data_IF_266786853754
#
_entry.id   IF_266786853754
#
_cell.length_a   1.000
_cell.length_b   1.000
_cell.length_c   1.000
_cell.angle_alpha   90.00
_cell.angle_beta   90.00
_cell.angle_gamma   90.00
#
_symmetry.space_group_name_H-M   'P 1'
#
loop_
_entity.id
_entity.type
_entity.pdbx_description
1 polymer ?
#
# COMPACT_ATOMS: atom_id res chain seq x y z
N UNK A 1 -66.53 -24.95 -22.03
CA UNK A 1 -65.69 -24.78 -20.98
C UNK A 1 -64.46 -23.77 -21.81
N UNK A 2 -63.89 -23.27 -21.22
CA UNK A 2 -62.58 -21.84 -22.08
C UNK A 2 -61.83 -22.58 -22.35
N UNK A 3 -61.21 -21.97 -23.81
CA UNK A 3 -59.45 -21.25 -23.64
C UNK A 3 -58.58 -22.26 -23.11
N UNK A 4 -56.99 -22.15 -24.09
CA UNK A 4 -56.58 -21.33 -24.55
C UNK A 4 -55.66 -22.04 -25.54
N UNK A 5 -55.05 -21.26 -26.77
CA UNK A 5 -53.96 -21.22 -26.85
C UNK A 5 -52.64 -20.50 -26.67
N UNK A 6 -51.50 -21.14 -25.79
CA UNK A 6 -50.21 -20.86 -25.59
C UNK A 6 -49.56 -20.05 -27.12
N UNK A 7 -49.89 -18.53 -26.84
CA UNK A 7 -48.97 -17.94 -28.13
C UNK A 7 -47.63 -17.81 -27.42
N UNK A 8 -46.55 -18.34 -28.71
CA UNK A 8 -45.19 -18.46 -28.62
C UNK A 8 -44.52 -16.91 -28.74
N UNK A 9 -45.13 -16.09 -27.82
CA UNK A 9 -44.37 -14.90 -27.46
C UNK A 9 -42.89 -14.60 -27.87
N UNK A 10 -42.18 -13.48 -28.49
CA UNK A 10 -40.95 -13.62 -29.01
C UNK A 10 -40.50 -13.23 -27.91
N UNK A 11 -39.21 -13.91 -27.45
CA UNK A 11 -38.55 -13.82 -26.03
C UNK A 11 -36.91 -12.67 -26.39
N UNK A 12 -36.98 -12.69 -27.82
CA UNK A 12 -36.28 -11.54 -28.36
C UNK A 12 -35.85 -10.01 -28.36
N UNK A 13 -37.78 -10.02 -28.33
CA UNK A 13 -37.64 -8.68 -28.14
C UNK A 13 -37.64 -7.53 -27.33
N UNK A 14 -37.49 -8.47 -26.20
CA UNK A 14 -37.11 -7.98 -24.23
C UNK A 14 -35.88 -7.59 -24.13
N UNK A 15 -35.15 -8.35 -24.44
CA UNK A 15 -33.37 -8.24 -24.01
C UNK A 15 -32.86 -6.79 -25.08
N UNK A 16 -33.22 -6.85 -26.27
CA UNK A 16 -32.96 -5.60 -26.70
C UNK A 16 -33.72 -3.82 -26.42
N UNK A 17 -34.59 -4.37 -25.83
CA UNK A 17 -35.01 -2.95 -25.37
C UNK A 17 -34.89 -2.48 -24.32
N UNK A 18 -34.18 -3.46 -23.02
CA UNK A 18 -33.18 -3.17 -22.21
C UNK A 18 -32.06 -2.68 -22.62
N UNK A 19 -31.15 -2.86 -23.30
CA UNK A 19 -30.15 -2.48 -23.91
C UNK A 19 -30.03 -1.43 -24.42
N UNK A 20 -31.12 -1.34 -24.89
CA UNK A 20 -31.28 0.50 -25.96
C UNK A 20 -31.65 1.49 -24.44
N UNK A 21 -32.74 1.03 -23.55
CA UNK A 21 -32.62 1.70 -22.48
C UNK A 21 -31.76 2.18 -21.80
N UNK A 22 -30.92 1.31 -21.09
CA UNK A 22 -29.31 1.80 -20.70
C UNK A 22 -28.39 2.19 -20.95
N UNK A 23 -27.99 2.19 -22.67
CA UNK A 23 -27.69 3.34 -23.55
C UNK A 23 -28.23 4.12 -23.52
N UNK A 24 -29.18 4.69 -23.77
CA UNK A 24 -29.77 5.83 -23.37
C UNK A 24 -29.86 6.71 -22.13
N UNK A 25 -29.84 6.29 -20.53
CA UNK A 25 -30.08 6.10 -19.59
C UNK A 25 -28.24 7.00 -19.59
N UNK A 26 -26.98 5.85 -19.79
CA UNK A 26 -25.91 6.27 -20.12
C UNK A 26 -25.80 7.68 -20.85
N UNK A 27 -26.19 7.56 -22.14
CA UNK A 27 -25.83 8.70 -23.25
C UNK A 27 -26.97 9.90 -22.70
N UNK A 28 -27.76 10.29 -22.11
CA UNK A 28 -28.59 11.21 -21.55
C UNK A 28 -27.72 11.48 -19.71
N UNK A 29 -26.81 10.46 -19.25
CA UNK A 29 -26.29 11.34 -17.97
C UNK A 29 -25.30 11.95 -18.65
N UNK A 30 -24.49 11.26 -19.78
CA UNK A 30 -23.09 12.07 -20.17
C UNK A 30 -22.81 12.90 -21.17
N UNK A 31 -23.83 13.39 -22.05
CA UNK A 31 -24.02 14.24 -23.23
C UNK A 31 -23.85 15.65 -22.25
N UNK A 32 -24.73 15.98 -21.38
CA UNK A 32 -24.68 17.02 -20.64
C UNK A 32 -23.51 17.23 -19.93
N UNK A 33 -22.61 16.78 -19.33
CA UNK A 33 -21.24 17.74 -18.38
C UNK A 33 -20.34 17.79 -20.35
N UNK A 34 -20.27 16.52 -21.07
CA UNK A 34 -19.66 16.98 -22.15
C UNK A 34 -20.11 17.88 -23.13
N UNK A 35 -21.21 18.40 -23.76
CA UNK A 35 -21.45 19.41 -24.04
C UNK A 35 -20.98 20.85 -23.34
N UNK A 36 -21.26 21.16 -21.95
CA UNK A 36 -21.33 21.87 -21.70
C UNK A 36 -19.54 22.51 -21.59
N UNK A 37 -18.65 21.04 -21.13
CA UNK A 37 -17.01 21.55 -21.38
C UNK A 37 -16.76 21.82 -22.89
N UNK A 38 -17.56 21.16 -23.77
CA UNK A 38 -17.21 21.70 -25.25
C UNK A 38 -18.07 23.24 -25.77
N UNK A 39 -18.77 23.63 -25.54
CA UNK A 39 -19.28 24.79 -25.78
C UNK A 39 -18.09 25.88 -24.91
N UNK A 40 -18.19 25.01 -23.56
CA UNK A 40 -17.22 26.52 -23.22
C UNK A 40 -15.85 26.81 -24.09
N UNK A 41 -15.17 25.36 -23.97
CA UNK A 41 -13.57 26.38 -25.13
C UNK A 41 -13.52 26.56 -26.59
N UNK A 42 -15.06 25.81 -27.01
CA UNK A 42 -15.26 25.78 -28.66
C UNK A 42 -15.07 27.43 -28.85
N UNK A 43 -15.79 28.07 -27.69
CA UNK A 43 -16.39 29.43 -28.00
C UNK A 43 -15.85 30.54 -26.89
N UNK A 44 -14.68 29.94 -26.52
CA UNK A 44 -13.71 31.26 -25.87
C UNK A 44 -13.34 32.03 -26.25
N UNK A 45 -13.47 32.36 -27.89
CA UNK A 45 -13.15 33.96 -28.18
C UNK A 45 -14.97 34.43 -28.05
N UNK A 46 -15.76 34.38 -28.07
CA UNK A 46 -16.85 34.89 -27.69
C UNK A 46 -17.85 34.86 -26.19
N UNK A 47 -16.67 35.69 -25.16
CA UNK A 47 -16.88 35.16 -23.82
C UNK A 47 -18.15 35.56 -23.30
N UNK A 48 -19.10 36.45 -24.11
CA UNK A 48 -20.63 36.92 -23.28
C UNK A 48 -21.28 35.63 -24.01
N UNK A 49 -21.15 34.31 -24.52
CA UNK A 49 -21.61 33.32 -24.37
C UNK A 49 -21.38 31.97 -23.40
N UNK A 50 -20.44 32.51 -22.63
CA UNK A 50 -19.47 31.62 -21.46
C UNK A 50 -20.73 31.94 -19.95
N UNK A 51 -21.78 32.85 -20.38
CA UNK A 51 -22.14 33.42 -18.55
C UNK A 51 -23.21 32.50 -18.60
N UNK A 52 -23.68 31.55 -19.34
CA UNK A 52 -24.36 30.56 -19.28
C UNK A 52 -24.38 29.21 -18.58
N UNK A 53 -23.25 28.85 -19.41
CA UNK A 53 -22.34 27.43 -18.85
C UNK A 53 -21.56 27.96 -18.04
N UNK A 54 -20.95 28.75 -17.32
CA UNK A 54 -20.31 29.05 -16.36
C UNK A 54 -20.86 28.89 -15.08
N UNK A 55 -22.86 29.36 -15.48
CA UNK A 55 -23.75 29.18 -14.32
C UNK A 55 -24.08 28.05 -14.00
N UNK A 56 -24.10 26.99 -14.88
CA UNK A 56 -24.42 26.18 -14.78
C UNK A 56 -23.13 24.76 -13.97
N UNK A 57 -21.80 25.32 -14.56
CA UNK A 57 -21.00 24.45 -14.43
C UNK A 57 -21.00 25.28 -13.12
N UNK A 58 -21.11 26.12 -11.84
CA UNK A 58 -21.18 26.61 -11.04
C UNK A 58 -22.56 25.64 -10.31
N UNK A 59 -23.47 25.35 -10.93
CA UNK A 59 -24.32 24.67 -10.28
C UNK A 59 -24.00 22.92 -9.85
N UNK A 60 -23.20 22.59 -11.03
CA UNK A 60 -22.71 21.26 -11.04
C UNK A 60 -21.28 21.03 -10.16
N UNK A 61 -20.60 22.11 -10.23
CA UNK A 61 -19.62 22.10 -9.00
C UNK A 61 -20.24 21.80 -7.46
N UNK A 62 -21.49 22.81 -7.10
CA UNK A 62 -21.91 23.12 -6.11
C UNK A 62 -23.07 21.47 -5.40
N UNK A 63 -23.50 20.76 -6.85
CA UNK A 63 -23.68 19.51 -6.46
C UNK A 63 -22.73 18.30 -6.19
N UNK A 64 -21.48 18.70 -7.11
CA UNK A 64 -20.58 17.65 -7.01
C UNK A 64 -19.90 17.88 -5.51
N UNK A 65 -19.76 19.25 -4.93
CA UNK A 65 -19.38 19.36 -4.20
C UNK A 65 -19.91 18.69 -2.71
N UNK A 66 -21.36 18.79 -2.68
CA UNK A 66 -22.57 18.81 -2.05
C UNK A 66 -22.58 17.20 -1.77
N UNK A 67 -22.40 16.41 -3.25
CA UNK A 67 -22.10 14.69 -3.09
C UNK A 67 -20.58 14.05 -2.53
N UNK A 68 -19.39 14.93 -2.51
CA UNK A 68 -18.35 14.20 -2.46
C UNK A 68 -18.35 14.31 -0.62
N UNK A 69 -18.89 15.54 -0.31
CA UNK A 69 -18.75 15.62 1.67
C UNK A 69 -19.75 14.55 1.95
N UNK A 70 -20.37 13.80 1.42
CA UNK A 70 -21.47 13.17 1.76
C UNK A 70 -21.05 11.33 1.43
N UNK A 71 -19.62 11.02 2.08
CA UNK A 71 -19.59 9.53 2.61
C UNK A 71 -19.22 8.66 1.72
N UNK A 72 -18.76 7.84 1.81
CA UNK A 72 -17.87 6.91 1.18
C UNK A 72 -19.37 5.63 -0.18
N UNK A 73 -19.44 6.44 -1.00
CA UNK A 73 -20.75 5.68 -2.26
C UNK A 73 -20.35 5.79 -3.87
N UNK A 74 -21.57 5.16 -4.32
CA UNK A 74 -21.61 5.34 -5.43
C UNK A 74 -21.19 6.81 -6.48
N UNK A 75 -21.45 7.63 -5.60
CA UNK A 75 -21.54 8.93 -5.89
C UNK A 75 -20.44 9.52 -6.20
N UNK A 76 -19.82 9.02 -5.42
CA UNK A 76 -17.69 9.58 -5.86
C UNK A 76 -17.47 8.52 -7.28
N UNK A 77 -17.98 8.09 -7.94
CA UNK A 77 -17.79 6.87 -9.28
C UNK A 77 -18.32 7.75 -10.31
N UNK A 78 -19.89 8.35 -9.86
CA UNK A 78 -20.46 9.04 -10.75
C UNK A 78 -20.30 10.55 -10.93
N UNK A 79 -19.42 11.14 -10.09
CA UNK A 79 -18.67 12.52 -10.29
C UNK A 79 -17.60 12.30 -11.10
N UNK A 80 -16.47 11.14 -10.80
CA UNK A 80 -15.54 10.92 -11.58
C UNK A 80 -15.59 10.96 -12.77
N UNK A 81 -16.74 10.29 -13.47
CA UNK A 81 -17.16 10.00 -14.78
C UNK A 81 -18.41 11.11 -15.69
N UNK A 82 -18.41 11.88 -14.56
CA UNK A 82 -18.96 13.25 -14.64
C UNK A 82 -17.91 14.43 -14.98
N UNK A 83 -16.97 14.32 -14.47
CA UNK A 83 -15.61 15.94 -14.59
C UNK A 83 -14.60 14.92 -15.81
N UNK A 84 -14.54 13.77 -15.98
CA UNK A 84 -14.18 12.95 -17.22
C UNK A 84 -14.75 13.66 -18.76
N UNK A 85 -16.10 13.75 -18.53
CA UNK A 85 -16.63 13.56 -19.41
C UNK A 85 -16.74 15.27 -19.80
N UNK A 86 -16.47 16.05 -19.21
CA UNK A 86 -16.94 17.60 -19.27
C UNK A 86 -15.08 18.07 -19.59
N UNK A 87 -14.10 17.13 -19.04
CA UNK A 87 -12.99 17.52 -19.72
C UNK A 87 -12.41 16.96 -21.38
N UNK A 88 -13.02 15.97 -21.58
CA UNK A 88 -13.35 15.24 -22.90
C UNK A 88 -13.73 16.60 -23.76
N UNK A 89 -15.01 17.06 -23.22
CA UNK A 89 -15.60 18.32 -23.82
C UNK A 89 -15.06 19.30 -24.36
N UNK A 90 -13.83 19.76 -22.86
CA UNK A 90 -13.24 20.68 -22.95
C UNK A 90 -12.08 21.00 -23.72
N UNK A 91 -11.34 19.44 -23.81
CA UNK A 91 -10.31 19.63 -25.26
C UNK A 91 -10.99 19.54 -26.28
N UNK A 92 -11.49 18.84 -27.09
CA UNK A 92 -12.38 18.54 -28.19
C UNK A 92 -13.01 20.46 -28.51
N UNK A 93 -13.40 20.92 -27.70
CA UNK A 93 -13.98 22.20 -28.04
C UNK A 93 -12.75 22.75 -28.27
N UNK A 94 -11.60 22.87 -27.64
CA UNK A 94 -10.32 24.23 -27.82
C UNK A 94 -10.01 23.89 -29.16
N UNK A 95 -9.93 22.21 -29.39
CA UNK A 95 -9.24 21.60 -30.59
C UNK A 95 -10.34 22.10 -32.13
N UNK A 96 -11.62 22.05 -31.87
CA UNK A 96 -12.39 22.42 -32.41
C UNK A 96 -12.72 24.20 -33.29
N UNK A 97 -11.98 25.01 -31.82
CA UNK A 97 -11.87 26.29 -32.10
C UNK A 97 -10.97 26.60 -32.76
N UNK A 98 -9.49 26.29 -32.20
CA UNK A 98 -8.09 25.84 -33.31
C UNK A 98 -8.23 25.82 -34.41
N UNK A 99 -9.37 24.92 -34.77
CA UNK A 99 -9.16 24.40 -36.50
C UNK A 99 -10.13 24.96 -37.12
N UNK A 100 -11.30 25.92 -36.61
CA UNK A 100 -12.19 26.96 -37.03
C UNK A 100 -11.67 28.33 -37.01
N UNK A 101 -10.88 28.40 -36.43
CA UNK A 101 -9.57 29.95 -36.44
C UNK A 101 -8.34 29.45 -37.47
N UNK A 102 -8.13 28.46 -37.64
CA UNK A 102 -7.02 28.30 -39.11
C UNK A 102 -7.83 28.04 -40.12
N UNK A 103 -9.10 27.31 -40.00
CA UNK A 103 -9.89 27.64 -41.22
C UNK A 103 -10.61 28.79 -41.88
N UNK A 104 -10.46 29.93 -40.87
CA UNK A 104 -11.31 31.15 -41.59
C UNK A 104 -9.91 31.52 -41.80
N UNK A 105 -8.78 31.57 -41.64
CA UNK A 105 -7.40 32.30 -42.33
C UNK A 105 -6.99 31.95 -43.53
N UNK A 106 -7.11 30.26 -43.57
CA UNK A 106 -7.15 29.51 -45.14
C UNK A 106 -8.43 29.35 -45.74
N UNK A 107 -8.71 29.34 -47.35
CA UNK A 107 -9.50 29.04 -48.19
C UNK A 107 -9.87 27.70 -48.36
N UNK A 108 -10.00 27.20 -47.36
CA UNK A 108 -9.89 25.66 -47.72
C UNK A 108 -11.28 25.09 -47.10
N UNK A 109 -12.37 25.05 -48.18
CA UNK A 109 -14.01 24.85 -47.90
C UNK A 109 -14.24 23.33 -47.15
N UNK A 110 -12.60 22.26 -47.29
CA UNK A 110 -12.79 21.23 -47.36
C UNK A 110 -12.63 20.86 -44.99
N UNK A 111 -12.33 22.43 -44.62
CA UNK A 111 -12.23 22.07 -43.40
C UNK A 111 -13.69 22.50 -42.07
N UNK A 112 -14.63 22.64 -43.21
CA UNK A 112 -16.05 22.99 -42.20
C UNK A 112 -16.73 22.20 -41.28
N UNK A 113 -16.78 23.04 -40.20
CA UNK A 113 -17.25 22.07 -39.15
C UNK A 113 -17.69 20.90 -38.65
N UNK A 114 -18.84 20.51 -39.58
CA UNK A 114 -19.10 19.26 -40.00
C UNK A 114 -18.22 18.14 -39.78
N UNK A 115 -17.47 18.46 -40.60
CA UNK A 115 -16.62 17.04 -40.87
C UNK A 115 -15.19 17.16 -39.80
N UNK A 116 -14.93 18.20 -38.91
CA UNK A 116 -13.87 18.47 -38.11
C UNK A 116 -14.30 17.99 -36.54
N UNK A 117 -15.66 18.26 -36.27
CA UNK A 117 -16.40 18.11 -35.00
C UNK A 117 -16.89 16.33 -34.66
N UNK A 118 -16.76 15.44 -35.93
CA UNK A 118 -16.85 13.69 -35.50
C UNK A 118 -15.48 13.81 -35.16
N UNK A 119 -14.28 13.94 -36.52
CA UNK A 119 -13.15 13.61 -36.34
C UNK A 119 -12.05 13.88 -34.92
N UNK A 120 -12.63 15.35 -34.22
CA UNK A 120 -12.50 15.91 -32.97
C UNK A 120 -12.51 14.95 -31.98
N UNK A 121 -14.52 14.35 -31.86
CA UNK A 121 -14.68 13.50 -31.40
C UNK A 121 -14.44 11.98 -31.15
N UNK A 122 -14.07 11.52 -32.26
CA UNK A 122 -13.49 10.21 -32.54
C UNK A 122 -12.30 9.97 -31.80
N UNK A 123 -11.04 11.17 -32.50
CA UNK A 123 -10.03 11.33 -31.39
C UNK A 123 -9.82 11.50 -30.27
N UNK A 124 -10.89 12.70 -29.85
CA UNK A 124 -10.83 12.57 -28.30
C UNK A 124 -11.35 11.52 -27.69
N UNK A 125 -12.46 11.26 -27.89
CA UNK A 125 -13.19 9.94 -27.09
C UNK A 125 -12.16 8.08 -27.08
N UNK A 126 -11.14 8.62 -28.29
CA UNK A 126 -10.30 7.27 -28.62
C UNK A 126 -9.29 7.18 -27.46
N UNK A 127 -8.64 8.85 -27.88
CA UNK A 127 -7.35 9.14 -27.21
C UNK A 127 -7.68 8.82 -25.45
N UNK A 128 -8.62 9.24 -24.95
CA UNK A 128 -8.99 8.82 -23.53
C UNK A 128 -9.14 7.50 -22.96
N UNK A 129 -9.68 6.39 -24.26
CA UNK A 129 -10.08 5.00 -23.75
C UNK A 129 -8.77 4.42 -23.82
N UNK A 130 -7.76 4.84 -25.30
CA UNK A 130 -6.41 4.55 -24.74
C UNK A 130 -5.63 4.79 -23.64
N UNK A 131 -5.67 6.01 -22.99
CA UNK A 131 -4.92 6.06 -22.22
C UNK A 131 -5.41 5.19 -20.46
N UNK A 132 -6.76 5.43 -20.33
CA UNK A 132 -6.95 4.44 -19.45
C UNK A 132 -6.94 3.23 -19.24
N UNK A 133 -6.96 2.78 -20.87
CA UNK A 133 -6.92 0.99 -21.20
C UNK A 133 -5.64 1.15 -20.64
N UNK A 134 -4.88 1.49 -21.18
CA UNK A 134 -3.06 1.42 -20.99
C UNK A 134 -2.64 1.76 -19.78
N UNK A 135 -3.63 2.67 -18.75
CA UNK A 135 -3.05 2.86 -17.39
C UNK A 135 -3.34 1.77 -16.96
N UNK A 136 -4.45 0.91 -16.73
CA UNK A 136 -5.10 -0.07 -16.71
C UNK A 136 -4.20 -1.23 -16.72
N UNK A 137 -3.90 -1.61 -18.03
CA UNK A 137 -3.27 -2.54 -18.36
C UNK A 137 -1.82 -2.78 -17.39
N UNK A 138 -0.73 -1.39 -17.30
CA UNK A 138 0.19 -1.14 -16.80
C UNK A 138 0.41 -1.37 -14.68
N UNK A 139 -1.36 -1.03 -14.71
CA UNK A 139 -1.41 -1.30 -12.95
C UNK A 139 -1.80 -3.07 -13.36
N UNK A 140 -1.79 -3.49 -14.36
CA UNK A 140 -2.57 -5.40 -13.65
C UNK A 140 -1.31 -5.76 -14.04
N UNK A 141 -0.36 -4.89 -14.63
CA UNK A 141 1.33 -5.91 -15.43
C UNK A 141 2.35 -5.41 -14.11
N UNK A 142 2.37 -4.66 -13.23
CA UNK A 142 3.16 -4.05 -11.97
C UNK A 142 2.27 -4.59 -11.07
N UNK A 143 1.21 -5.22 -10.73
CA UNK A 143 0.39 -5.60 -9.44
C UNK A 143 0.03 -7.24 -9.65
N UNK A 144 0.50 -7.64 -11.09
CA UNK A 144 0.79 -9.48 -10.71
C UNK A 144 1.72 -9.67 -10.20
N UNK A 145 0.89 -10.71 -9.72
CA UNK A 145 1.47 -12.01 -9.11
C UNK A 145 2.73 -12.51 -9.45
N UNK A 146 3.58 -12.34 -8.23
CA UNK A 146 4.74 -13.13 -8.65
C UNK A 146 4.71 -15.32 -8.91
N UNK A 147 4.95 -15.56 -9.79
CA UNK A 147 5.77 -17.09 -9.86
C UNK A 147 4.99 -17.95 -9.10
N UNK A 148 4.37 -18.88 -9.41
CA UNK A 148 3.70 -20.48 -7.98
C UNK A 148 5.33 -20.76 -7.21
N UNK A 149 6.54 -20.84 -8.63
CA UNK A 149 7.56 -21.58 -8.09
C UNK A 149 8.52 -20.72 -6.99
N UNK A 150 8.35 -19.34 -7.40
CA UNK A 150 8.94 -17.95 -6.83
C UNK A 150 7.99 -18.11 -5.03
N UNK A 151 6.71 -18.42 -5.57
CA UNK A 151 5.91 -18.41 -3.86
C UNK A 151 6.23 -19.52 -2.81
N UNK A 152 6.45 -20.88 -3.93
CA UNK A 152 6.83 -22.33 -3.33
C UNK A 152 8.33 -22.63 -2.42
N UNK A 153 9.10 -21.53 -3.15
CA UNK A 153 10.52 -21.47 -2.93
C UNK A 153 11.05 -21.13 -1.48
N UNK A 154 12.13 -21.71 -1.07
CA UNK A 154 13.31 -20.55 -0.37
C UNK A 154 14.12 -19.97 -1.23
N UNK A 155 14.15 -18.71 -0.91
CA UNK A 155 15.10 -18.05 -1.78
C UNK A 155 16.99 -17.77 -0.86
N UNK A 156 17.92 -18.18 -1.74
CA UNK A 156 18.72 -18.01 -0.92
C UNK A 156 19.58 -16.58 -0.81
N UNK A 157 19.56 -16.08 0.37
CA UNK A 157 20.16 -15.08 0.35
C UNK A 157 21.46 -15.00 1.66
N UNK A 158 21.86 -13.50 1.46
CA UNK A 158 23.37 -13.59 2.45
C UNK A 158 23.29 -12.82 3.19
N UNK A 159 23.12 -12.11 4.49
CA UNK A 159 23.53 -10.97 5.42
C UNK A 159 25.01 -11.42 6.23
N UNK A 160 25.83 -10.36 5.73
CA UNK A 160 27.17 -10.89 5.72
C UNK A 160 27.75 -11.68 5.29
N UNK A 161 28.60 -12.79 6.83
CA UNK A 161 28.77 -13.84 6.47
C UNK A 161 27.67 -15.08 6.28
N UNK A 162 26.66 -15.01 6.40
CA UNK A 162 25.61 -15.72 6.98
C UNK A 162 24.81 -15.94 6.15
N UNK A 163 24.51 -17.39 5.59
CA UNK A 163 23.48 -17.77 4.99
C UNK A 163 22.58 -17.92 4.99
N UNK A 164 21.68 -17.49 4.77
CA UNK A 164 20.09 -17.37 5.01
C UNK A 164 19.03 -17.87 3.75
N UNK A 165 17.91 -18.79 4.19
CA UNK A 165 16.87 -19.04 2.79
C UNK A 165 15.81 -18.50 3.81
N UNK A 166 15.13 -17.61 3.00
CA UNK A 166 13.92 -16.66 2.62
C UNK A 166 12.92 -17.07 2.37
N UNK A 167 12.04 -17.29 3.01
CA UNK A 167 10.38 -17.38 2.14
C UNK A 167 9.82 -16.32 1.72
N UNK A 168 9.08 -16.24 0.92
CA UNK A 168 8.08 -15.28 0.53
C UNK A 168 6.91 -15.26 0.87
N UNK A 169 6.91 -14.21 2.64
CA UNK A 169 5.90 -13.95 3.68
C UNK A 169 5.54 -13.17 4.02
N UNK A 170 4.46 -12.52 4.64
CA UNK A 170 4.07 -11.53 5.21
C UNK A 170 4.58 -11.08 6.25
N UNK A 171 4.80 -9.57 6.38
CA UNK A 171 5.93 -8.68 7.43
C UNK A 171 6.65 -8.76 7.39
N UNK A 172 7.83 -9.54 6.51
CA UNK A 172 9.36 -9.24 5.79
C UNK A 172 9.18 -8.62 5.04
N UNK A 173 10.42 -7.44 5.52
CA UNK A 173 10.80 -6.75 4.87
C UNK A 173 12.31 -6.74 4.98
N UNK A 174 13.22 -6.49 3.38
CA UNK A 174 14.10 -7.37 3.25
C UNK A 174 15.09 -5.56 2.50
N UNK A 175 16.60 -5.83 3.21
CA UNK A 175 17.20 -4.23 2.58
C UNK A 175 18.91 -4.71 2.06
N UNK A 176 18.65 -4.45 0.31
CA UNK A 176 19.74 -5.11 -0.06
C UNK A 176 21.41 -4.39 0.49
N UNK A 177 22.35 -5.01 0.10
CA UNK A 177 23.68 -3.59 -0.24
C UNK A 177 23.92 -3.72 -1.69
N UNK A 178 23.93 -2.00 -2.17
CA UNK A 178 24.16 -1.68 -2.98
C UNK A 178 22.51 -0.78 -3.77
N UNK A 179 21.77 -1.46 -3.19
CA UNK A 179 20.22 -0.97 -3.48
C UNK A 179 20.15 1.02 -3.08
N UNK A 180 19.56 1.88 -3.61
CA UNK A 180 19.55 2.91 -3.11
C UNK A 180 18.00 3.07 -2.47
N UNK A 181 17.99 3.19 -1.21
CA UNK A 181 17.01 3.11 -0.80
C UNK A 181 15.52 1.96 -1.12
N UNK A 182 15.70 1.23 -1.98
CA UNK A 182 14.53 0.43 -2.31
C UNK A 182 15.22 -1.50 -1.59
N UNK A 183 14.28 -1.35 -0.71
CA UNK A 183 13.33 -2.20 -0.02
C UNK A 183 12.69 -3.07 -0.33
N UNK A 184 12.77 -4.59 -0.64
CA UNK A 184 11.89 -5.70 -0.81
C UNK A 184 10.64 -5.85 0.70
N UNK A 185 9.59 -5.57 0.36
CA UNK A 185 8.07 -5.84 0.64
C UNK A 185 7.24 -6.79 0.30
N UNK A 186 7.96 -7.94 1.45
CA UNK A 186 7.82 -9.56 0.39
C UNK A 186 6.23 -10.12 0.69
N UNK A 187 5.41 -8.75 0.92
CA UNK A 187 3.90 -9.09 0.84
C UNK A 187 3.07 -7.85 -0.48
N UNK A 188 4.38 -7.30 -1.25
CA UNK A 188 4.04 -6.74 -2.11
C UNK A 188 4.20 -7.23 -3.52
N UNK A 189 3.29 -7.68 -4.35
CA UNK A 189 3.61 -8.75 -5.50
C UNK A 189 4.43 -7.83 -6.28
N UNK A 190 5.13 -6.61 -6.36
CA UNK A 190 6.08 -5.89 -7.17
C UNK A 190 7.12 -6.81 -6.48
N UNK A 191 7.48 -6.07 -5.53
CA UNK A 191 8.78 -6.52 -4.92
C UNK A 191 9.49 -7.94 -4.32
N UNK A 192 8.13 -9.09 -4.25
CA UNK A 192 8.11 -10.24 -4.15
C UNK A 192 8.87 -11.15 -5.12
N UNK A 193 8.32 -10.10 -6.43
CA UNK A 193 8.49 -10.81 -7.83
C UNK A 193 9.99 -10.27 -8.04
N UNK A 194 10.56 -8.71 -7.63
CA UNK A 194 11.57 -8.51 -7.74
C UNK A 194 12.70 -9.25 -7.07
N UNK A 195 12.30 -9.24 -5.64
CA UNK A 195 13.73 -10.04 -4.83
C UNK A 195 12.86 -11.86 -5.63
N UNK A 196 12.35 -12.00 -5.76
CA UNK A 196 12.65 -13.39 -6.27
C UNK A 196 13.93 -13.56 -7.74
N UNK A 197 13.59 -12.71 -8.33
CA UNK A 197 14.40 -12.67 -9.56
C UNK A 197 15.77 -12.41 -9.17
N UNK A 198 15.88 -11.99 -8.36
CA UNK A 198 17.52 -11.34 -8.40
C UNK A 198 18.02 -12.53 -6.99
N UNK A 199 17.30 -13.07 -6.26
CA UNK A 199 17.70 -14.10 -5.49
C UNK A 199 18.33 -15.34 -6.14
N UNK A 200 16.88 -15.88 -7.10
CA UNK A 200 16.97 -17.13 -8.28
C UNK A 200 18.55 -17.11 -8.61
N UNK A 201 18.96 -15.28 -9.27
CA UNK A 201 20.67 -15.43 -9.75
C UNK A 201 21.35 -15.50 -8.94
N UNK A 202 21.28 -16.12 -7.35
CA UNK A 202 22.33 -16.08 -6.50
C UNK A 202 22.88 -15.51 -5.94
N UNK A 203 22.61 -13.82 -6.30
CA UNK A 203 23.50 -12.67 -5.48
C UNK A 203 22.53 -11.99 -4.45
N UNK A 204 21.86 -11.95 -4.45
CA UNK A 204 20.77 -11.40 -3.03
C UNK A 204 21.39 -10.90 -1.59
N UNK A 205 22.80 -10.15 -1.44
CA UNK A 205 23.05 -9.82 -0.03
C UNK A 205 22.42 -8.59 0.47
N UNK A 206 22.41 -9.12 1.71
CA UNK A 206 21.58 -8.31 2.49
C UNK A 206 22.19 -7.35 3.25
N UNK A 207 21.88 -6.23 3.66
CA UNK A 207 21.90 -5.24 4.91
C UNK A 207 21.44 -5.77 6.18
N UNK A 208 20.08 -5.97 5.87
CA UNK A 208 18.69 -6.05 6.80
C UNK A 208 17.71 -6.71 6.56
N UNK A 209 17.44 -7.74 7.14
CA UNK A 209 16.06 -8.48 7.65
C UNK A 209 15.21 -8.17 8.67
N UNK A 210 13.91 -7.29 8.65
CA UNK A 210 12.75 -6.56 9.24
C UNK A 210 12.31 -7.81 9.77
N UNK A 211 11.34 -8.24 10.40
CA UNK A 211 10.13 -8.92 10.59
C UNK A 211 9.15 -8.15 11.13
N UNK A 212 8.08 -7.65 10.71
CA UNK A 212 6.57 -7.29 11.14
C UNK A 212 5.83 -8.30 11.95
N UNK A 213 5.93 -8.51 13.26
CA UNK A 213 5.32 -9.51 14.12
C UNK A 213 3.77 -9.26 14.56
N UNK A 214 3.63 -8.12 14.74
CA UNK A 214 2.64 -7.59 15.43
C UNK A 214 1.67 -7.06 14.29
N UNK A 215 1.66 -7.52 13.32
CA UNK A 215 0.49 -8.06 12.31
C UNK A 215 0.08 -6.36 11.52
N UNK A 216 0.73 -5.26 11.79
CA UNK A 216 1.21 -3.99 10.89
C UNK A 216 2.52 -4.98 10.00
N UNK A 217 1.55 -4.90 8.47
CA UNK A 217 0.88 -3.86 7.95
C UNK A 217 -0.46 -4.28 7.88
N UNK A 218 -1.57 -3.15 7.99
CA UNK A 218 -3.23 -2.96 7.66
C UNK A 218 -3.12 -4.04 6.89
N UNK A 219 -4.12 -5.01 6.68
CA UNK A 219 -4.90 -5.73 5.55
C UNK A 219 -5.06 -5.16 4.34
N UNK A 220 -5.17 -3.59 4.23
CA UNK A 220 -5.02 -3.03 2.74
C UNK A 220 -3.85 -3.20 2.33
N UNK A 221 -2.67 -3.22 2.49
CA UNK A 221 -1.43 -3.47 1.84
C UNK A 221 -0.66 -5.01 0.93
N UNK A 222 -2.15 -5.91 1.90
CA UNK A 222 -1.65 -7.40 1.18
C UNK A 222 -2.20 -7.52 -0.35
N UNK A 223 -1.40 -7.40 -1.14
CA UNK A 223 -2.01 -7.57 -2.55
C UNK A 223 -1.36 -9.18 -3.06
N UNK A 224 -0.92 -9.87 -2.36
CA UNK A 224 -0.88 -11.57 -2.66
C UNK A 224 -2.01 -11.69 -1.67
N UNK A 225 -2.49 -12.92 -2.96
CA UNK A 225 -3.55 -13.93 -2.33
C UNK A 225 -2.02 -14.53 -1.42
N UNK A 226 -2.51 -15.09 -0.12
CA UNK A 226 -1.25 -15.69 0.82
C UNK A 226 -0.91 -17.30 0.61
N UNK A 227 0.00 -17.30 -0.53
CA UNK A 227 0.08 -19.05 -0.32
C UNK A 227 0.73 -19.18 0.65
N UNK A 228 1.90 -18.90 1.01
CA UNK A 228 2.24 -18.97 2.67
C UNK A 228 2.02 -18.72 3.70
N UNK A 229 0.27 -18.09 3.90
CA UNK A 229 -0.23 -18.48 5.03
C UNK A 229 -1.71 -19.63 4.31
N UNK A 230 -1.35 -20.26 3.57
CA UNK A 230 -2.38 -21.09 3.20
C UNK A 230 -1.86 -23.00 3.46
N UNK A 231 -1.29 -22.77 4.36
CA UNK A 231 -0.56 -24.16 4.85
C UNK A 231 0.15 -23.90 6.63
N UNK A 232 0.22 -24.79 7.45
CA UNK A 232 1.47 -24.64 8.76
C UNK A 232 2.34 -24.78 8.21
N UNK A 233 3.23 -24.15 8.60
CA UNK A 233 4.34 -24.10 8.56
C UNK A 233 5.45 -24.17 9.81
N UNK A 234 5.14 -25.60 10.88
CA UNK A 234 5.85 -25.49 12.17
C UNK A 234 7.49 -25.58 11.88
N UNK A 235 8.34 -25.58 10.83
CA UNK A 235 9.55 -24.73 10.82
C UNK A 235 9.88 -23.47 10.84
N UNK A 236 8.69 -22.52 10.96
CA UNK A 236 8.64 -21.51 11.43
C UNK A 236 8.28 -21.24 12.37
N UNK A 237 8.50 -20.65 13.36
CA UNK A 237 7.74 -20.25 15.07
C UNK A 237 7.31 -19.07 14.90
N UNK A 238 7.28 -18.17 14.07
CA UNK A 238 7.00 -17.04 13.46
C UNK A 238 5.69 -16.82 12.21
N UNK A 239 5.75 -17.87 11.82
CA UNK A 239 4.67 -17.90 10.66
C UNK A 239 2.89 -17.73 11.16
N UNK A 240 2.65 -18.34 12.22
CA UNK A 240 1.74 -18.26 12.84
C UNK A 240 1.38 -16.48 12.98
N UNK A 241 1.94 -15.54 13.64
CA UNK A 241 2.06 -14.48 13.85
C UNK A 241 1.75 -13.51 12.88
N UNK A 242 2.73 -13.78 11.59
CA UNK A 242 2.61 -13.22 10.95
C UNK A 242 1.70 -13.03 9.91
N UNK A 243 0.72 -14.54 9.68
CA UNK A 243 0.01 -14.80 9.16
C UNK A 243 -1.74 -14.40 9.70
N UNK A 244 -1.32 -14.60 11.28
CA UNK A 244 -2.78 -14.37 11.87
C UNK A 244 -2.47 -12.86 12.42
N UNK A 245 -3.52 -11.62 12.34
CA UNK A 245 -3.32 -10.61 13.11
C UNK A 245 -3.85 -11.38 14.49
N UNK A 246 -2.51 -11.37 15.43
CA UNK A 246 -2.82 -11.90 16.99
C UNK A 246 -2.60 -10.77 17.58
N UNK A 247 -3.78 -9.89 18.59
CA UNK A 247 -3.55 -8.98 19.37
C UNK A 247 -2.12 -8.78 20.05
N UNK A 248 -1.58 -8.06 20.26
CA UNK A 248 -0.08 -8.18 20.38
C UNK A 248 0.05 -8.07 22.12
N UNK A 249 -1.07 -7.39 22.93
CA UNK A 249 -1.02 -7.55 24.01
C UNK A 249 -1.67 -9.11 24.71
N UNK A 250 -1.52 -10.04 23.69
CA UNK A 250 -1.93 -11.46 24.03
C UNK A 250 -0.81 -12.05 23.82
N UNK A 251 0.40 -12.20 23.46
CA UNK A 251 1.74 -13.04 23.57
C UNK A 251 3.14 -12.05 24.25
N UNK A 252 3.24 -11.84 25.56
CA UNK A 252 4.05 -11.37 25.68
C UNK A 252 5.83 -12.20 25.65
N UNK A 253 5.80 -12.83 25.70
CA UNK A 253 6.70 -14.21 25.10
C UNK A 253 7.28 -13.71 24.05
N UNK A 254 7.49 -13.03 22.95
CA UNK A 254 7.62 -12.56 21.70
C UNK A 254 7.69 -11.67 21.45
N UNK A 255 8.77 -10.90 20.41
CA UNK A 255 9.04 -10.04 19.71
C UNK A 255 7.37 -9.43 19.01
N UNK A 256 7.73 -8.45 18.91
CA UNK A 256 6.52 -7.40 18.20
C UNK A 256 7.33 -7.60 16.81
N UNK A 257 8.74 -6.72 17.07
CA UNK A 257 9.10 -5.76 15.46
C UNK A 257 10.62 -6.98 15.81
N UNK A 258 11.06 -7.07 14.77
CA UNK A 258 12.79 -7.69 15.18
C UNK A 258 13.45 -7.21 13.43
N UNK A 259 14.89 -6.53 14.00
CA UNK A 259 15.39 -6.54 12.71
C UNK A 259 16.95 -7.30 13.05
N UNK A 260 17.02 -7.58 12.33
CA UNK A 260 18.52 -8.31 11.89
C UNK A 260 19.72 -7.48 11.03
N UNK A 261 20.84 -6.79 11.44
CA UNK A 261 21.18 -6.08 10.51
C UNK A 261 22.67 -5.89 10.49
N UNK A 262 23.61 -6.11 9.59
CA UNK A 262 24.92 -5.96 9.32
C UNK A 262 25.48 -4.82 10.57
N UNK A 263 26.06 -5.09 11.23
CA UNK A 263 26.84 -3.71 12.27
C UNK A 263 27.19 -3.08 11.43
N UNK A 264 27.20 -2.13 11.82
CA UNK A 264 27.66 -0.67 11.30
C UNK A 264 29.02 -0.15 11.83
N UNK A 265 29.71 0.79 11.07
CA UNK A 265 31.36 1.39 11.51
C UNK A 265 30.72 1.87 12.90
N UNK A 266 31.84 1.48 13.77
CA UNK A 266 30.88 1.82 15.20
C UNK A 266 30.22 1.56 15.99
N UNK A 267 29.11 0.69 15.42
CA UNK A 267 28.08 -0.13 16.65
C UNK A 267 28.71 -0.49 17.54
N UNK A 268 28.41 0.08 18.92
CA UNK A 268 28.40 -0.41 19.98
C UNK A 268 27.28 -0.27 20.51
N UNK A 269 26.30 -1.30 20.66
CA UNK A 269 24.80 -1.15 21.52
C UNK A 269 24.70 -0.64 23.34
N UNK A 270 26.18 -0.56 23.71
CA UNK A 270 26.34 -0.33 25.18
C UNK A 270 26.57 0.66 25.46
N UNK A 271 27.42 1.98 23.99
CA UNK A 271 27.28 3.02 24.20
C UNK A 271 26.27 4.24 24.47
N UNK A 272 25.01 3.47 23.69
CA UNK A 272 23.89 4.26 24.49
C UNK A 272 23.50 3.95 25.65
N UNK A 273 23.58 2.55 26.37
CA UNK A 273 23.62 2.09 27.79
C UNK A 273 24.43 3.30 28.87
N UNK A 274 25.94 3.17 28.43
CA UNK A 274 26.90 3.48 29.15
C UNK A 274 26.03 4.80 29.55
N UNK A 275 25.80 6.16 28.18
CA UNK A 275 25.40 7.21 28.08
C UNK A 275 24.32 7.55 29.17
N UNK A 276 23.19 6.57 29.08
CA UNK A 276 21.88 6.79 29.86
C UNK A 276 22.37 6.38 31.17
N UNK A 277 23.27 4.98 31.78
CA UNK A 277 23.54 5.03 33.23
C UNK A 277 24.85 6.17 33.34
N UNK A 278 25.11 7.04 32.85
CA UNK A 278 26.13 7.99 33.66
C UNK A 278 25.63 9.16 33.68
N UNK A 279 24.08 9.18 32.92
CA UNK A 279 23.32 10.53 32.83
C UNK A 279 22.34 10.71 34.75
N UNK A 280 22.13 9.09 34.92
CA UNK A 280 20.97 8.65 35.85
C UNK A 280 21.44 7.62 37.05
N UNK A 281 20.99 7.96 38.66
CA UNK A 281 21.17 7.25 39.34
C UNK A 281 20.49 6.08 39.05
N UNK A 282 20.98 4.27 39.41
CA UNK A 282 20.10 3.74 39.07
C UNK A 282 19.06 3.32 40.62
N UNK A 283 17.66 2.66 40.37
CA UNK A 283 17.03 2.19 41.09
C UNK A 283 17.13 0.62 41.21
N UNK A 284 17.91 0.18 42.52
CA UNK A 284 18.13 -1.34 42.34
C UNK A 284 16.76 -2.20 43.47
N UNK A 285 15.97 -2.99 42.55
CA UNK A 285 14.78 -3.95 42.67
C UNK A 285 15.60 -5.07 43.83
N UNK A 286 14.65 -5.51 44.16
CA UNK A 286 15.54 -6.74 45.25
C UNK A 286 15.81 -8.18 44.27
N UNK A 287 15.28 -8.27 43.30
CA UNK A 287 15.31 -9.30 42.14
C UNK A 287 16.81 -9.07 41.23
N UNK A 288 17.02 -7.38 41.52
CA UNK A 288 18.49 -7.05 41.49
C UNK A 288 18.25 -6.10 39.69
N UNK A 289 17.13 -6.10 39.65
CA UNK A 289 16.87 -5.03 38.46
C UNK A 289 16.88 -3.84 38.33
N UNK A 290 17.58 -3.34 37.54
CA UNK A 290 18.38 -1.95 37.64
C UNK A 290 17.33 -1.50 36.76
N UNK A 291 16.70 0.13 37.42
CA UNK A 291 16.07 0.84 36.34
C UNK A 291 16.54 2.30 36.10
N UNK A 292 17.08 2.92 35.40
CA UNK A 292 17.49 3.88 34.88
C UNK A 292 16.22 4.86 34.56
N UNK A 293 15.92 6.35 34.99
CA UNK A 293 14.70 7.10 34.48
C UNK A 293 15.12 8.70 33.89
N UNK A 294 15.17 8.60 32.23
CA UNK A 294 15.54 10.04 31.65
C UNK A 294 14.24 10.66 30.98
N UNK A 295 13.44 11.39 31.48
CA UNK A 295 12.35 11.62 31.26
C UNK A 295 11.17 11.15 30.81
N UNK A 296 10.66 10.26 29.71
CA UNK A 296 9.53 9.55 29.74
C UNK A 296 10.12 8.23 29.17
N UNK A 297 11.44 7.96 29.43
CA UNK A 297 11.96 6.95 28.89
C UNK A 297 12.34 6.04 30.25
N UNK A 298 12.29 5.00 30.47
CA UNK A 298 12.88 3.84 31.19
C UNK A 298 13.85 2.83 30.85
N UNK A 299 15.09 3.28 30.90
CA UNK A 299 16.01 1.98 31.20
C UNK A 299 15.97 0.33 31.92
N UNK A 300 16.16 -0.17 31.72
CA UNK A 300 15.89 -1.51 32.58
C UNK A 300 17.32 -2.62 32.33
N UNK A 301 17.92 -2.57 32.93
CA UNK A 301 19.22 -3.46 32.71
C UNK A 301 19.05 -4.90 33.98
N UNK A 302 18.95 -6.22 33.41
CA UNK A 302 19.03 -7.41 34.24
C UNK A 302 20.49 -7.74 35.07
N UNK A 303 20.51 -8.17 36.00
CA UNK A 303 21.62 -8.65 36.82
C UNK A 303 22.85 -9.07 35.85
N UNK A 304 22.20 -10.09 34.48
CA UNK A 304 23.35 -10.68 33.54
C UNK A 304 23.77 -9.56 32.40
N UNK A 305 23.68 -8.51 32.88
CA UNK A 305 23.51 -7.24 32.14
C UNK A 305 22.92 -6.94 30.69
N UNK A 306 21.87 -7.62 30.53
CA UNK A 306 20.79 -7.49 29.56
C UNK A 306 20.40 -6.07 29.87
N UNK A 307 20.08 -5.52 28.39
CA UNK A 307 19.42 -3.88 28.48
C UNK A 307 18.49 -3.37 27.54
N UNK A 308 17.31 -3.22 28.16
CA UNK A 308 16.50 -2.77 27.27
C UNK A 308 16.25 -0.76 27.07
N UNK A 309 15.74 -0.35 26.81
CA UNK A 309 15.21 0.79 26.41
C UNK A 309 13.47 0.80 26.64
N UNK A 310 12.98 1.36 27.35
CA UNK A 310 11.44 1.45 27.71
C UNK A 310 10.76 2.24 27.76
N UNK A 311 9.60 2.45 26.95
CA UNK A 311 9.00 4.03 26.69
C UNK A 311 7.28 3.67 27.59
N UNK A 312 7.28 4.41 28.27
CA UNK A 312 5.99 4.48 29.57
C UNK A 312 4.99 5.47 28.52
N UNK A 313 3.89 4.70 28.19
CA UNK A 313 3.20 5.46 27.16
C UNK A 313 1.94 6.14 28.22
N UNK A 314 1.83 6.27 29.32
CA UNK A 314 1.48 7.27 30.57
C UNK A 314 -0.18 6.22 30.15
N UNK A 315 -1.04 6.19 29.10
CA UNK A 315 -2.14 5.97 28.88
C UNK A 315 -2.93 4.55 29.65
N UNK A 316 -3.90 4.97 30.60
CA UNK A 316 -4.86 4.38 31.46
C UNK A 316 -5.37 2.97 30.45
N UNK A 317 -4.97 2.76 29.02
CA UNK A 317 -5.63 1.85 28.40
C UNK A 317 -4.85 0.92 27.90
N UNK A 318 -3.57 1.24 28.16
CA UNK A 318 -1.77 0.67 27.57
C UNK A 318 -1.04 0.71 28.74
N UNK A 319 -1.34 -0.35 30.04
CA UNK A 319 -0.25 -0.60 30.99
C UNK A 319 0.70 -0.98 30.96
N UNK A 320 0.96 -1.13 29.60
CA UNK A 320 2.60 -1.92 29.36
C UNK A 320 3.64 -1.25 28.79
N UNK A 321 4.55 -1.13 29.41
CA UNK A 321 6.12 -0.75 28.91
C UNK A 321 6.69 -1.12 27.34
N UNK A 322 6.72 -0.25 26.34
CA UNK A 322 7.29 -0.88 25.28
C UNK A 322 9.22 -0.68 25.28
N UNK A 323 9.32 -1.49 24.91
CA UNK A 323 10.96 -1.94 25.21
C UNK A 323 11.16 -2.47 23.53
N UNK A 324 12.69 -2.12 23.96
CA UNK A 324 13.21 -2.21 22.15
C UNK A 324 14.77 -2.81 23.18
N UNK A 325 15.28 -3.92 23.10
CA UNK A 325 16.88 -4.09 23.11
C UNK A 325 17.37 -4.43 21.76
N UNK A 326 18.42 -4.07 22.12
CA UNK A 326 19.62 -4.19 21.08
C UNK A 326 21.08 -5.33 21.47
N UNK A 327 21.35 -7.10 21.04
CA UNK A 327 22.13 -7.53 21.20
C UNK A 327 23.39 -7.22 20.04
N UNK A 328 24.60 -8.00 20.32
CA UNK A 328 24.98 -8.75 19.09
C UNK A 328 24.95 -10.30 19.02
N UNK A 329 25.07 -10.66 17.78
CA UNK A 329 24.18 -11.73 17.11
C UNK A 329 25.35 -12.43 16.65
N UNK A 330 26.62 -12.00 16.43
CA UNK A 330 27.50 -12.12 15.75
C UNK A 330 28.83 -11.20 15.98
N UNK A 331 30.10 -11.08 15.60
CA UNK A 331 31.00 -10.16 14.90
C UNK A 331 30.44 -9.04 13.87
N UNK A 332 29.64 -9.56 12.55
CA UNK A 332 29.13 -8.82 12.33
C UNK A 332 27.85 -8.32 12.23
N UNK A 333 27.10 -9.23 13.01
CA UNK A 333 25.69 -9.00 13.17
C UNK A 333 25.29 -8.60 14.30
N UNK A 334 24.15 -7.71 14.54
CA UNK A 334 23.16 -7.11 15.41
C UNK A 334 21.43 -7.45 15.43
N UNK A 335 21.07 -7.90 16.47
CA UNK A 335 19.58 -8.10 16.57
C UNK A 335 18.99 -6.90 17.39
N UNK A 336 18.23 -6.42 16.97
CA UNK A 336 17.31 -5.43 17.20
C UNK A 336 15.64 -6.00 17.88
N UNK A 337 15.03 -5.82 18.97
CA UNK A 337 13.45 -6.53 18.71
C UNK A 337 13.06 -5.29 19.82
N UNK A 338 11.67 -5.32 19.56
CA UNK A 338 11.04 -4.92 20.28
C UNK A 338 9.73 -5.95 21.05
N UNK A 339 9.36 -5.16 22.11
CA UNK A 339 8.62 -6.07 23.01
C UNK A 339 7.74 -5.22 23.89
N UNK A 340 6.77 -6.13 24.77
CA UNK A 340 6.17 -5.12 25.36
C UNK A 340 5.88 -5.91 27.09
N UNK A 341 6.46 -5.57 27.96
CA UNK A 341 6.62 -5.61 29.00
C UNK A 341 6.11 -4.60 30.26
N UNK A 342 5.89 -5.34 31.55
CA UNK A 342 6.07 -4.88 32.83
C UNK A 342 7.11 -4.70 33.70
N UNK A 343 7.61 -3.69 34.53
CA UNK A 343 8.26 -3.43 35.25
C UNK A 343 9.11 -5.08 35.80
N UNK A 344 7.58 -5.15 36.28
CA UNK A 344 7.50 -6.84 37.26
C UNK A 344 7.85 -8.11 36.49
N UNK A 345 7.42 -8.09 35.24
CA UNK A 345 7.54 -9.21 34.34
C UNK A 345 8.70 -9.13 33.55
N UNK A 346 9.58 -7.89 33.39
CA UNK A 346 10.89 -7.66 32.57
C UNK A 346 11.94 -8.69 32.54
N UNK A 347 12.19 -9.10 33.88
CA UNK A 347 13.16 -10.16 34.05
C UNK A 347 12.99 -11.37 33.29
N UNK A 348 11.69 -11.88 33.68
CA UNK A 348 11.20 -13.32 32.88
C UNK A 348 10.91 -13.30 31.45
N UNK A 349 10.12 -11.88 31.06
CA UNK A 349 9.83 -11.78 29.84
C UNK A 349 10.71 -11.36 28.91
N UNK A 350 11.55 -10.73 28.98
CA UNK A 350 12.62 -10.34 28.39
C UNK A 350 14.10 -11.32 28.08
N UNK A 351 13.51 -12.40 28.52
CA UNK A 351 14.31 -13.70 28.50
C UNK A 351 13.86 -14.45 27.42
N UNK A 352 12.96 -14.50 27.73
CA UNK A 352 12.07 -15.38 26.31
C UNK A 352 11.84 -14.62 25.54
N UNK A 353 11.51 -13.67 25.29
CA UNK A 353 11.89 -12.96 24.41
C UNK A 353 13.08 -12.80 23.58
N UNK A 354 14.44 -12.89 24.03
CA UNK A 354 15.51 -12.76 23.59
C UNK A 354 15.91 -14.18 22.76
N UNK A 355 14.78 -15.06 23.59
CA UNK A 355 15.26 -16.53 23.09
C UNK A 355 14.46 -16.66 21.68
N UNK A 356 13.09 -16.41 22.03
CA UNK A 356 12.42 -16.07 20.59
C UNK A 356 12.97 -15.57 19.15
N UNK A 357 13.03 -14.42 19.95
CA UNK A 357 14.09 -13.79 18.60
C UNK A 357 15.35 -14.33 18.07
N UNK A 358 15.77 -15.04 18.55
CA UNK A 358 17.21 -15.63 18.02
C UNK A 358 16.55 -16.87 17.68
N UNK A 359 15.62 -17.64 17.95
CA UNK A 359 14.76 -18.79 17.34
C UNK A 359 14.05 -18.46 16.16
N UNK A 360 13.69 -17.03 15.78
CA UNK A 360 12.93 -16.52 14.44
C UNK A 360 14.48 -16.43 13.45
N UNK A 361 15.50 -15.98 13.71
CA UNK A 361 16.73 -15.77 12.82
C UNK A 361 17.09 -17.34 12.26
N UNK A 362 17.25 -17.81 13.32
CA UNK A 362 17.67 -19.05 13.39
C UNK A 362 17.02 -20.28 12.50
N UNK A 363 16.02 -19.86 12.30
CA UNK A 363 14.72 -20.60 11.47
C UNK A 363 14.96 -20.38 9.94
N UNK A 364 15.24 -19.26 9.51
CA UNK A 364 15.96 -18.94 8.31
C UNK A 364 17.21 -19.64 8.08
N UNK A 365 18.07 -20.34 8.39
CA UNK A 365 19.70 -20.63 8.63
C UNK A 365 19.32 -22.01 7.56
N UNK A 366 20.08 -22.13 7.16
CA UNK A 366 19.54 -23.87 5.81
C UNK A 366 20.51 -24.90 7.14
#
# INVERSE_FOLDING_TARGET
MFFTIPLEVDAKGAHASAEHQDLMHFLSFILPPYAIGFLALCFWWRWWLLVPAGIVAAALAKFEYASVTAADGPGLALGIILVVFMMIGATSGFVASGVVLIGLTTRFQALRAVYVLPVAFILGFGSFFAVTWTQQKTREARYAPPSAACLDNLHPARIADVAIAIPVAPGILLFGDGMSDDHYILWSNPDARAFCNDADGGSATLKSVVFMLDGIPARREMETKRPFCSRPHPEYPWAEMACHLIPTDVIPDKPVKMTVSVKAPGFDPSVREREAMLKTQAIVASDGLRTYRSQNDSYLQRPDGYFAQCHDHRSKSQPWLSCTATEELSDKLAISYDFRSTAELFITQSAAVAANARAIFNSLKP
#
